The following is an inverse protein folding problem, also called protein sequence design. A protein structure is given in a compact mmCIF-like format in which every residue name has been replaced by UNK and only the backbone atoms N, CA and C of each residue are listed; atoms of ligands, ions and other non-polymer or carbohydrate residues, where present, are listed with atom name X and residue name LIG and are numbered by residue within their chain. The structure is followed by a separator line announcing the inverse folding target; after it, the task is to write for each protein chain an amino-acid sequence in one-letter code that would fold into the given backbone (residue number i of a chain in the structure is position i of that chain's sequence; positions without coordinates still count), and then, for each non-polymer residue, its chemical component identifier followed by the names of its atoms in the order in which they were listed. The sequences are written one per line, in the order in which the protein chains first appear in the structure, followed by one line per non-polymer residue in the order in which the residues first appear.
data_IF_799359923442
#
_entry.id   IF_799359923442
#
_cell.length_a   1.000
_cell.length_b   1.000
_cell.length_c   1.000
_cell.angle_alpha   90.00
_cell.angle_beta   90.00
_cell.angle_gamma   90.00
#
_symmetry.space_group_name_H-M   'P 1'
#
loop_
_entity.id
_entity.type
_entity.pdbx_description
1 polymer ?
#
# COMPACT_ATOMS: atom_id res chain seq x y z
N UNK A 1 12.37 17.88 15.28
CA UNK A 1 11.16 18.00 16.19
C UNK A 1 10.04 17.90 16.07
N UNK A 2 9.35 17.28 15.96
CA UNK A 2 8.05 17.49 15.60
C UNK A 2 6.62 17.69 16.23
N UNK A 3 5.98 18.55 15.69
CA UNK A 3 4.56 19.11 16.36
C UNK A 3 3.24 18.90 15.42
N UNK A 4 2.09 18.32 15.94
CA UNK A 4 0.53 18.50 15.15
C UNK A 4 -0.28 18.41 16.35
N UNK A 5 -1.06 19.04 15.86
CA UNK A 5 -2.42 19.47 16.91
C UNK A 5 -3.76 19.36 15.70
N UNK A 6 -4.33 18.41 15.60
CA UNK A 6 -5.81 17.39 14.84
C UNK A 6 -6.71 17.74 15.91
N UNK A 7 -8.01 18.58 14.79
CA UNK A 7 -9.16 19.01 15.07
C UNK A 7 -10.44 17.94 14.53
N UNK A 8 -10.88 17.42 14.78
CA UNK A 8 -12.32 16.61 14.80
C UNK A 8 -13.83 17.12 15.10
N UNK A 9 -14.49 17.18 13.98
CA UNK A 9 -15.64 18.02 14.27
C UNK A 9 -16.80 17.55 13.41
N UNK A 10 -18.03 17.27 14.00
CA UNK A 10 -19.25 16.76 13.57
C UNK A 10 -19.89 17.92 12.36
N UNK A 11 -20.23 17.03 11.94
CA UNK A 11 -20.72 18.30 10.80
C UNK A 11 -22.17 17.34 10.20
N UNK A 12 -23.07 18.42 9.20
CA UNK A 12 -23.91 17.57 8.70
C UNK A 12 -23.91 17.04 7.18
N UNK A 13 -22.24 16.80 6.91
CA UNK A 13 -21.98 16.69 5.54
C UNK A 13 -22.25 15.05 5.38
N UNK A 14 -21.99 13.91 4.83
CA UNK A 14 -22.04 12.72 4.63
C UNK A 14 -21.70 11.65 5.30
N UNK A 15 -21.38 11.05 6.17
CA UNK A 15 -19.88 10.58 6.97
C UNK A 15 -19.01 10.26 5.88
N UNK A 16 -17.77 10.35 6.21
CA UNK A 16 -16.32 10.36 5.54
C UNK A 16 -16.33 8.99 6.11
N UNK A 17 -15.60 7.92 5.38
CA UNK A 17 -14.61 6.61 5.81
C UNK A 17 -13.60 6.59 5.47
N UNK A 18 -12.98 5.27 5.46
CA UNK A 18 -11.47 4.93 5.05
C UNK A 18 -11.76 4.79 3.37
N UNK A 19 -10.68 6.27 3.14
CA UNK A 19 -10.83 5.64 1.33
C UNK A 19 -8.92 4.83 1.64
N UNK A 20 -8.27 4.37 0.25
CA UNK A 20 -7.68 3.89 0.19
C UNK A 20 -5.91 4.90 0.81
N UNK A 21 -5.27 4.24 2.03
CA UNK A 21 -4.32 4.82 2.08
C UNK A 21 -4.89 5.57 3.38
N UNK A 22 -5.94 5.80 4.20
CA UNK A 22 -6.06 5.87 5.73
C UNK A 22 -5.58 7.17 5.97
N UNK A 23 -5.95 8.37 4.95
CA UNK A 23 -5.85 10.01 5.32
C UNK A 23 -4.06 10.33 5.15
N UNK A 24 -3.24 9.25 5.28
CA UNK A 24 -1.58 9.39 4.73
C UNK A 24 -1.73 10.00 3.78
N UNK A 25 -2.60 9.54 2.14
CA UNK A 25 -2.76 10.49 1.17
C UNK A 25 -2.63 12.19 1.48
N UNK A 26 -3.78 12.43 2.38
CA UNK A 26 -3.70 13.98 2.25
C UNK A 26 -2.46 14.67 2.87
N UNK A 27 -2.19 13.76 3.91
CA UNK A 27 -0.63 14.30 4.56
C UNK A 27 0.72 14.28 3.56
N UNK A 28 0.37 13.38 2.99
CA UNK A 28 1.23 13.22 2.13
C UNK A 28 1.62 14.26 1.00
N UNK A 29 0.36 14.41 0.38
CA UNK A 29 0.14 15.72 -0.60
C UNK A 29 0.95 16.62 0.15
N UNK A 30 0.18 17.52 1.00
CA UNK A 30 1.13 18.68 1.76
C UNK A 30 2.41 18.37 2.01
N UNK A 31 3.10 17.36 2.68
CA UNK A 31 4.11 17.18 2.67
C UNK A 31 5.25 17.29 1.82
N UNK A 32 4.78 16.29 0.97
CA UNK A 32 5.47 16.13 -0.54
C UNK A 32 5.09 17.24 -1.52
N UNK A 33 4.41 18.65 -1.52
CA UNK A 33 4.25 19.49 -2.19
C UNK A 33 5.83 20.64 -1.32
N UNK A 34 5.97 20.91 0.05
CA UNK A 34 6.59 21.12 0.38
C UNK A 34 7.75 20.62 0.28
N UNK A 35 8.22 19.85 0.21
CA UNK A 35 9.73 19.18 -0.11
C UNK A 35 9.91 19.69 -1.13
N UNK A 36 8.99 19.71 -2.66
CA UNK A 36 9.60 20.13 -3.76
C UNK A 36 9.64 22.01 -3.94
N UNK A 37 8.86 22.41 -2.91
CA UNK A 37 9.38 23.81 -2.53
C UNK A 37 10.27 24.18 -2.10
N UNK A 38 10.77 23.21 -0.75
CA UNK A 38 12.15 23.39 -0.38
C UNK A 38 13.42 23.15 -1.71
N UNK A 39 12.99 22.11 -2.24
CA UNK A 39 14.10 21.86 -3.14
C UNK A 39 14.41 22.50 -4.37
N UNK A 40 13.52 23.95 -4.72
CA UNK A 40 13.66 24.76 -5.78
C UNK A 40 14.21 25.66 -4.91
N UNK A 41 14.06 26.02 -3.26
CA UNK A 41 14.85 27.18 -2.59
C UNK A 41 15.97 26.49 -2.49
N UNK A 42 16.39 25.72 -2.24
CA UNK A 42 17.99 25.55 -1.55
C UNK A 42 18.76 25.20 -2.75
N UNK A 43 17.68 24.91 -4.17
CA UNK A 43 18.61 24.78 -5.38
C UNK A 43 19.05 23.23 -5.38
N UNK A 44 18.58 22.27 -5.35
CA UNK A 44 19.00 20.70 -5.55
C UNK A 44 17.50 20.37 -6.37
N UNK A 45 17.49 19.09 -7.41
CA UNK A 45 16.20 18.50 -7.55
C UNK A 45 15.30 17.87 -6.67
N UNK A 46 14.30 17.71 -6.67
CA UNK A 46 13.54 16.85 -5.92
C UNK A 46 13.67 15.40 -5.43
N UNK A 47 14.26 14.81 -6.26
CA UNK A 47 14.66 13.70 -6.47
C UNK A 47 15.82 13.78 -5.20
N UNK A 48 17.01 14.79 -5.43
CA UNK A 48 17.54 14.67 -4.26
C UNK A 48 17.46 15.13 -3.19
N UNK A 49 16.75 16.03 -2.63
CA UNK A 49 16.24 16.08 -1.58
C UNK A 49 15.51 14.62 -0.79
N UNK A 50 14.99 14.56 -1.54
CA UNK A 50 14.48 13.19 -0.98
C UNK A 50 15.55 11.99 -0.53
N UNK A 51 16.10 11.73 -1.42
CA UNK A 51 17.72 11.04 -1.69
C UNK A 51 18.27 11.06 -0.54
N UNK A 52 19.02 12.12 0.01
CA UNK A 52 19.34 13.52 1.16
C UNK A 52 18.51 12.44 2.30
N UNK A 53 17.36 13.17 2.17
CA UNK A 53 16.35 12.77 3.67
C UNK A 53 15.63 11.35 3.66
N UNK A 54 16.11 10.47 2.76
CA UNK A 54 15.52 9.42 2.81
C UNK A 54 16.06 8.59 4.24
N UNK A 55 15.36 7.85 4.96
CA UNK A 55 15.28 7.35 6.13
C UNK A 55 15.56 6.11 5.66
N UNK A 56 17.04 5.68 6.81
CA UNK A 56 17.49 4.58 6.31
C UNK A 56 17.51 3.33 7.55
N UNK A 57 17.84 1.96 7.79
CA UNK A 57 17.92 0.96 8.56
C UNK A 57 18.39 1.16 9.89
N UNK A 58 18.15 1.40 11.07
CA UNK A 58 19.28 1.72 11.78
C UNK A 58 18.70 3.40 12.86
N UNK A 59 18.06 4.19 11.67
CA UNK A 59 17.48 5.48 11.70
C UNK A 59 16.12 5.41 12.33
N UNK A 60 16.17 6.69 13.44
CA UNK A 60 14.52 6.92 14.16
C UNK A 60 13.73 7.87 13.59
N UNK A 61 12.44 6.83 13.35
CA UNK A 61 11.11 7.93 13.08
C UNK A 61 11.09 9.17 14.37
N UNK A 62 10.43 9.87 14.05
CA UNK A 62 9.28 11.24 14.75
C UNK A 62 9.09 10.91 15.97
N UNK A 63 8.07 9.49 16.12
CA UNK A 63 8.09 8.65 17.54
C UNK A 63 8.90 7.42 18.33
N UNK A 64 9.85 7.98 17.84
CA UNK A 64 11.17 7.14 18.46
C UNK A 64 11.51 5.68 18.01
N UNK A 65 10.69 5.08 17.24
CA UNK A 65 10.63 3.67 16.41
C UNK A 65 11.94 3.97 15.66
N UNK A 66 12.96 3.11 16.18
CA UNK A 66 14.20 2.62 14.97
C UNK A 66 13.43 1.46 13.64
N UNK A 67 13.77 1.98 13.07
CA UNK A 67 13.25 1.20 11.63
C UNK A 67 14.47 0.42 10.98
N UNK A 68 13.61 -0.82 10.91
CA UNK A 68 14.47 -1.80 10.70
C UNK A 68 15.32 -2.50 9.47
N UNK A 69 15.75 -3.25 8.96
CA UNK A 69 16.67 -3.87 7.72
C UNK A 69 15.58 -4.00 6.23
N UNK A 70 14.71 -4.16 6.66
CA UNK A 70 13.85 -4.19 5.74
C UNK A 70 13.31 -2.74 5.13
N UNK A 71 13.66 -1.61 5.64
CA UNK A 71 13.09 -0.11 5.16
C UNK A 71 13.51 -0.13 3.71
N UNK A 72 12.83 -0.04 2.92
CA UNK A 72 13.44 0.56 1.32
C UNK A 72 12.78 1.61 0.23
N UNK A 73 13.18 2.59 1.15
CA UNK A 73 12.72 3.59 0.83
C UNK A 73 14.24 4.60 -0.25
N UNK A 74 15.46 4.10 0.03
CA UNK A 74 16.36 4.47 -1.00
C UNK A 74 16.22 3.68 -1.81
N UNK A 75 16.05 2.23 -1.77
CA UNK A 75 15.91 1.27 -3.18
C UNK A 75 14.62 1.59 -3.77
N UNK A 76 13.42 2.25 -3.55
CA UNK A 76 12.37 2.62 -4.28
C UNK A 76 13.31 4.20 -5.39
N UNK A 77 13.55 5.05 -4.43
CA UNK A 77 14.51 6.46 -4.89
C UNK A 77 15.62 5.85 -6.24
N UNK A 78 16.09 5.10 -5.79
CA UNK A 78 16.77 4.46 -6.64
C UNK A 78 16.36 3.47 -8.06
N UNK A 79 15.41 3.31 -7.81
CA UNK A 79 14.19 2.03 -9.31
C UNK A 79 14.17 2.97 -10.06
N UNK A 80 13.37 4.49 -9.31
CA UNK A 80 12.84 5.40 -10.28
C UNK A 80 13.78 6.35 -11.03
N UNK A 81 14.74 6.15 -10.66
CA UNK A 81 16.00 7.41 -11.02
C UNK A 81 16.48 7.31 -12.48
N UNK A 82 16.50 6.04 -12.89
CA UNK A 82 16.70 5.72 -14.86
C UNK A 82 16.13 6.82 -15.22
N UNK A 83 14.50 6.46 -15.09
CA UNK A 83 13.46 7.09 -15.76
C UNK A 83 13.15 8.49 -15.25
N UNK A 84 13.54 9.10 -13.70
CA UNK A 84 13.74 10.82 -14.03
C UNK A 84 14.61 11.41 -14.54
N UNK A 85 15.73 10.66 -14.38
CA UNK A 85 16.98 11.44 -15.54
C UNK A 85 16.90 11.75 -16.62
N UNK A 86 16.47 10.11 -17.45
CA UNK A 86 15.95 9.93 -18.97
C UNK A 86 14.52 11.44 -19.50
N UNK A 87 13.78 11.13 -18.86
CA UNK A 87 12.77 12.34 -19.04
C UNK A 87 13.38 13.77 -18.36
N UNK A 88 14.30 13.91 -17.33
CA UNK A 88 15.08 15.30 -17.20
C UNK A 88 15.32 15.87 -18.41
N UNK A 89 16.26 14.77 -19.03
CA UNK A 89 17.59 14.97 -20.06
C UNK A 89 16.79 15.00 -21.46
N UNK A 90 15.30 14.52 -21.63
CA UNK A 90 14.41 15.27 -22.54
C UNK A 90 13.92 16.46 -22.47
N UNK A 91 14.29 17.23 -21.11
CA UNK A 91 13.22 18.37 -20.97
C UNK A 91 11.99 18.21 -20.52
N UNK A 92 11.55 17.17 -20.12
CA UNK A 92 10.22 16.89 -19.75
C UNK A 92 9.59 17.54 -18.53
N UNK A 93 8.14 17.59 -18.14
CA UNK A 93 7.60 18.27 -17.12
C UNK A 93 7.67 16.83 -16.37
N UNK A 94 8.77 16.65 -15.39
CA UNK A 94 8.46 15.57 -14.25
C UNK A 94 8.17 16.17 -12.81
N UNK A 95 7.36 15.23 -12.15
CA UNK A 95 6.72 15.51 -10.88
C UNK A 95 7.66 14.06 -10.24
N UNK A 96 7.98 14.08 -8.99
CA UNK A 96 8.14 13.44 -7.76
C UNK A 96 7.61 13.28 -6.68
N UNK A 97 7.20 11.88 -6.08
CA UNK A 97 7.11 12.10 -4.31
C UNK A 97 6.83 10.85 -4.04
N UNK A 98 7.45 10.88 -2.67
CA UNK A 98 7.43 9.44 -1.66
C UNK A 98 6.89 9.18 -1.21
N UNK A 99 6.52 8.28 -0.23
CA UNK A 99 5.56 8.03 0.85
C UNK A 99 5.92 6.48 1.57
N UNK A 100 5.74 6.51 2.86
CA UNK A 100 5.74 5.52 3.99
C UNK A 100 4.19 5.40 4.18
N UNK A 101 3.72 4.09 4.35
CA UNK A 101 2.78 3.63 5.38
C UNK A 101 2.97 2.49 5.86
N UNK A 102 2.08 2.28 6.91
CA UNK A 102 2.46 1.50 7.89
C UNK A 102 1.64 -0.14 7.47
N UNK A 103 1.66 -1.71 7.58
CA UNK A 103 1.54 -2.56 7.23
C UNK A 103 1.01 -3.04 8.47
N UNK A 104 -0.36 -3.77 8.95
CA UNK A 104 -0.86 -3.47 10.02
C UNK A 104 -1.48 -2.48 10.88
N UNK A 105 -2.25 -2.40 11.98
CA UNK A 105 -3.50 -1.84 12.28
C UNK A 105 -1.72 -0.36 13.46
N UNK A 106 -1.48 -1.51 14.13
CA UNK A 106 -0.09 -0.96 14.97
C UNK A 106 -1.32 -0.34 16.74
N UNK A 107 -0.20 1.45 16.55
CA UNK A 107 -0.35 1.81 17.67
C UNK A 107 -1.47 1.24 19.31
N UNK A 108 -0.99 0.37 19.22
CA UNK A 108 -0.73 -1.02 20.91
C UNK A 108 -2.58 -1.19 20.53
N UNK A 109 -2.93 -1.46 19.19
CA UNK A 109 -4.23 -2.02 19.16
C UNK A 109 -4.12 -3.76 18.73
N UNK A 110 -4.52 -4.50 19.27
CA UNK A 110 -4.55 -5.82 19.41
C UNK A 110 -4.71 -6.16 17.35
N UNK A 111 -3.72 -6.58 16.92
CA UNK A 111 -3.66 -7.03 15.72
C UNK A 111 -3.77 -8.62 15.43
N UNK A 112 -4.76 -9.61 15.33
CA UNK A 112 -4.98 -10.61 15.34
C UNK A 112 -5.00 -11.13 13.70
N UNK A 113 -4.24 -12.06 13.73
CA UNK A 113 -3.90 -13.14 12.53
C UNK A 113 -4.81 -14.55 12.59
N UNK A 114 -5.48 -14.98 12.47
CA UNK A 114 -5.48 -16.49 12.51
C UNK A 114 -6.18 -17.18 10.96
N UNK A 115 -5.35 -18.28 10.99
CA UNK A 115 -5.21 -19.49 10.17
C UNK A 115 -5.71 -20.89 10.17
N UNK A 116 -6.21 -21.72 9.78
CA UNK A 116 -6.82 -23.22 9.55
C UNK A 116 -6.52 -23.28 8.53
N UNK A 117 -5.50 -24.71 8.43
CA UNK A 117 -5.48 -26.02 7.50
C UNK A 117 -6.00 -27.04 7.59
N UNK A 118 -7.38 -27.56 7.07
CA UNK A 118 -7.65 -28.83 7.24
C UNK A 118 -6.81 -29.59 6.19
N UNK A 119 -6.77 -30.84 6.61
CA UNK A 119 -6.51 -32.21 5.53
C UNK A 119 -8.10 -32.79 4.86
N UNK A 120 -8.39 -32.25 4.12
CA UNK A 120 -9.89 -32.93 3.70
C UNK A 120 -9.88 -34.57 3.63
N UNK A 121 -11.19 -35.01 3.10
CA UNK A 121 -11.19 -36.30 2.70
C UNK A 121 -10.88 -36.50 1.39
N UNK A 122 -10.78 -35.61 0.25
CA UNK A 122 -9.98 -35.28 -0.75
C UNK A 122 -8.36 -35.40 -0.89
N UNK A 123 -8.19 -35.75 0.36
CA UNK A 123 -6.65 -35.73 0.66
C UNK A 123 -5.51 -34.28 0.08
N UNK A 124 -6.53 -33.03 -0.07
CA UNK A 124 -6.30 -31.82 0.21
C UNK A 124 -6.16 -30.94 1.39
N UNK A 125 -5.00 -29.94 1.20
CA UNK A 125 -5.16 -28.95 2.41
C UNK A 125 -6.02 -27.96 1.87
N UNK A 126 -7.12 -27.93 2.75
CA UNK A 126 -8.32 -26.90 2.62
C UNK A 126 -7.75 -25.49 3.22
N UNK A 127 -7.60 -24.50 3.09
CA UNK A 127 -7.33 -23.12 3.79
C UNK A 127 -8.91 -22.30 4.21
N UNK A 128 -9.00 -22.05 5.64
CA UNK A 128 -9.76 -21.11 6.29
C UNK A 128 -9.25 -20.04 7.09
N UNK A 129 -9.60 -18.96 6.55
CA UNK A 129 -9.31 -17.49 7.47
C UNK A 129 -10.48 -16.71 7.07
N UNK A 130 -10.48 -15.66 8.04
CA UNK A 130 -11.37 -14.83 8.18
C UNK A 130 -10.98 -13.60 7.20
N UNK A 131 -9.84 -13.38 6.62
CA UNK A 131 -9.47 -12.71 5.48
C UNK A 131 -10.39 -12.58 4.26
N UNK A 132 -11.41 -11.71 4.50
CA UNK A 132 -12.04 -10.94 3.19
C UNK A 132 -10.91 -10.84 2.19
N UNK A 133 -11.54 -11.30 0.66
CA UNK A 133 -11.07 -10.70 -0.29
C UNK A 133 -11.81 -9.82 -1.10
N UNK A 134 -11.17 -8.55 -0.88
CA UNK A 134 -11.79 -7.33 -1.50
C UNK A 134 -10.88 -6.78 -3.23
N UNK A 135 -10.63 -8.27 -3.72
CA UNK A 135 -10.08 -7.92 -5.02
C UNK A 135 -8.62 -8.24 -4.92
N UNK A 136 -8.03 -7.85 -3.86
CA UNK A 136 -6.15 -7.71 -3.69
C UNK A 136 -5.67 -9.11 -3.97
N UNK A 137 -6.39 -10.35 -3.96
CA UNK A 137 -5.98 -11.64 -4.11
C UNK A 137 -5.35 -12.39 -3.01
N UNK A 138 -5.94 -12.29 -1.65
CA UNK A 138 -5.28 -12.83 -0.49
C UNK A 138 -5.62 -14.41 -0.30
N UNK A 139 -6.32 -14.77 -1.41
CA UNK A 139 -6.59 -16.21 -1.19
C UNK A 139 -5.37 -16.77 -2.33
N UNK A 140 -4.61 -16.12 -3.20
CA UNK A 140 -3.35 -16.54 -3.61
C UNK A 140 -2.30 -16.74 -3.01
N UNK A 141 -2.28 -15.65 -2.23
CA UNK A 141 -1.00 -15.19 -1.18
C UNK A 141 -1.17 -16.15 -0.16
N UNK A 142 -2.10 -16.61 0.04
CA UNK A 142 -2.42 -17.78 1.40
C UNK A 142 -1.63 -19.59 0.55
N UNK A 143 -2.20 -19.92 -0.59
CA UNK A 143 -1.52 -20.58 -1.46
C UNK A 143 -0.44 -20.72 -1.46
N UNK A 144 -0.04 -19.58 -1.80
CA UNK A 144 1.87 -19.50 -2.36
C UNK A 144 2.91 -19.45 -1.40
N UNK A 145 2.25 -19.04 0.06
CA UNK A 145 2.79 -18.99 1.52
C UNK A 145 2.81 -20.87 1.66
N UNK A 146 2.09 -21.44 1.94
CA UNK A 146 1.81 -22.84 1.76
C UNK A 146 2.64 -23.95 0.65
N UNK A 147 2.54 -23.10 -0.35
CA UNK A 147 3.51 -23.96 -1.63
C UNK A 147 4.87 -24.00 -0.95
N UNK A 148 5.81 -22.56 -0.71
CA UNK A 148 6.45 -22.24 -0.35
C UNK A 148 7.38 -22.65 1.28
N UNK A 149 6.17 -22.82 2.13
CA UNK A 149 6.85 -23.36 3.53
C UNK A 149 6.93 -24.87 3.65
N UNK A 150 6.21 -25.77 2.94
CA UNK A 150 5.51 -27.19 2.79
C UNK A 150 5.94 -28.09 1.74
N UNK A 151 6.44 -28.65 1.36
CA UNK A 151 6.14 -29.95 0.03
C UNK A 151 5.49 -29.81 -0.90
N UNK A 152 4.01 -29.70 -0.37
CA UNK A 152 3.36 -29.18 -1.00
C UNK A 152 3.09 -28.79 -2.52
N UNK A 153 2.50 -29.04 -3.57
CA UNK A 153 2.19 -28.55 -4.92
C UNK A 153 0.62 -27.54 -4.77
N UNK A 154 1.02 -26.83 -5.52
CA UNK A 154 -0.34 -25.86 -5.83
C UNK A 154 -2.02 -26.90 -5.89
N UNK A 155 -1.84 -27.74 -6.60
CA UNK A 155 -2.43 -28.50 -6.79
C UNK A 155 -3.30 -29.62 -5.63
N UNK A 156 -2.63 -29.48 -4.46
CA UNK A 156 -2.61 -30.24 -3.07
C UNK A 156 -3.49 -29.12 -2.24
N UNK A 157 -3.89 -28.18 -2.86
CA UNK A 157 -4.27 -26.84 -1.97
C UNK A 157 -5.53 -26.42 -2.09
N UNK A 158 -6.72 -26.45 -1.54
CA UNK A 158 -7.86 -25.78 -1.99
C UNK A 158 -7.84 -24.66 -0.83
N UNK A 159 -7.98 -23.16 -1.58
CA UNK A 159 -8.50 -21.91 -1.02
C UNK A 159 -10.11 -21.67 -0.67
N UNK A 160 -10.70 -21.93 0.34
CA UNK A 160 -11.93 -21.77 0.71
C UNK A 160 -12.13 -20.45 0.68
N UNK A 161 -13.78 -20.29 0.60
CA UNK A 161 -13.84 -18.84 0.76
C UNK A 161 -14.29 -18.54 1.82
N UNK A 162 -14.06 -16.93 2.75
CA UNK A 162 -14.24 -17.02 4.12
C UNK A 162 -15.95 -17.18 4.46
N UNK A 163 -16.21 -17.65 5.22
CA UNK A 163 -17.43 -17.96 6.32
C UNK A 163 -17.30 -17.66 7.95
N UNK A 164 -17.79 -17.36 8.43
CA UNK A 164 -18.16 -17.13 10.00
C UNK A 164 -18.30 -18.30 10.55
N UNK A 165 -19.44 -19.56 10.03
CA UNK A 165 -18.96 -21.30 10.25
C UNK A 165 -18.43 -21.76 10.90
N UNK A 166 -16.71 -21.86 9.91
CA UNK A 166 -15.74 -22.66 10.22
C UNK A 166 -14.34 -21.96 9.78
N UNK A 167 -14.62 -20.75 9.20
CA UNK A 167 -12.97 -19.51 9.22
C UNK A 167 -13.12 -18.98 10.44
N UNK A 168 -12.05 -18.84 11.08
CA UNK A 168 -11.24 -18.30 12.07
C UNK A 168 -11.22 -16.89 12.13
N UNK A 169 -11.51 -15.86 12.88
CA UNK A 169 -11.49 -14.41 12.97
C UNK A 169 -10.19 -13.89 12.55
N UNK A 170 -9.79 -13.28 11.79
CA UNK A 170 -8.86 -12.43 11.36
C UNK A 170 -8.81 -11.11 11.28
N UNK A 171 -9.78 -10.40 11.39
CA UNK A 171 -10.10 -9.40 12.08
C UNK A 171 -9.97 -8.84 10.45
N UNK A 172 -10.60 -7.40 10.09
CA UNK A 172 -10.87 -6.50 8.58
C UNK A 172 -9.92 -6.81 7.81
N UNK A 173 -10.57 -6.50 6.52
CA UNK A 173 -9.12 -6.69 5.64
C UNK A 173 -9.03 -5.11 5.26
N UNK A 174 -7.82 -3.98 6.27
CA UNK A 174 -8.11 -2.49 6.11
C UNK A 174 -6.51 -2.94 6.40
N UNK A 175 -6.25 -1.35 6.54
CA UNK A 175 -4.51 -0.93 6.71
C UNK A 175 -3.66 -2.00 6.61
N UNK A 176 -3.38 -2.47 5.13
CA UNK A 176 -2.35 -3.01 4.73
C UNK A 176 -1.76 -4.42 5.08
N UNK A 177 -3.00 -5.40 6.44
CA UNK A 177 -2.35 -6.02 7.33
C UNK A 177 -2.50 -7.85 6.83
N UNK A 178 -3.34 -7.84 5.68
CA UNK A 178 -3.63 -9.29 5.69
C UNK A 178 -2.72 -10.38 4.94
N UNK A 179 -2.01 -9.78 4.21
CA UNK A 179 -0.48 -10.35 3.74
C UNK A 179 0.51 -10.55 5.00
N UNK A 180 0.49 -9.67 5.86
CA UNK A 180 1.46 -9.36 7.16
C UNK A 180 0.88 -10.51 7.94
N UNK A 181 -0.29 -9.95 8.98
CA UNK A 181 -0.68 -10.59 9.88
C UNK A 181 -1.28 -11.95 10.06
N UNK A 182 -2.66 -12.46 9.03
CA UNK A 182 -2.85 -13.37 8.19
C UNK A 182 -2.12 -13.96 7.79
N UNK A 183 -0.80 -13.88 6.90
CA UNK A 183 0.16 -14.34 6.15
C UNK A 183 0.95 -15.35 7.41
N UNK A 184 1.35 -14.27 8.38
CA UNK A 184 1.92 -15.41 9.53
C UNK A 184 1.02 -16.16 10.18
N UNK A 185 0.77 -16.08 10.10
CA UNK A 185 -0.76 -17.22 11.04
C UNK A 185 -0.64 -17.84 9.87
N UNK A 186 -1.07 -18.22 8.79
CA UNK A 186 -0.86 -19.23 7.60
C UNK A 186 0.33 -19.85 7.66
N UNK A 187 1.63 -19.19 7.66
CA UNK A 187 3.15 -19.78 8.18
C UNK A 187 3.63 -20.97 9.26
N UNK A 188 2.52 -20.07 10.28
CA UNK A 188 2.75 -20.83 11.66
C UNK A 188 2.01 -22.39 11.35
N UNK A 189 0.72 -22.17 10.72
CA UNK A 189 0.20 -23.79 10.54
C UNK A 189 1.02 -24.14 9.39
N UNK A 190 1.79 -23.45 8.48
CA UNK A 190 2.44 -24.58 7.69
C UNK A 190 3.53 -25.38 8.62
N UNK A 191 3.90 -24.83 9.17
CA UNK A 191 4.97 -25.02 9.92
C UNK A 191 4.45 -26.33 11.19
N UNK A 192 3.66 -26.38 11.59
CA UNK A 192 2.63 -27.92 12.02
C UNK A 192 2.28 -29.03 10.91
N UNK A 193 2.08 -28.34 10.14
CA UNK A 193 1.64 -29.03 8.54
C UNK A 193 2.94 -29.93 8.21
N UNK A 194 4.04 -29.03 7.81
CA UNK A 194 5.11 -29.55 7.00
C UNK A 194 5.87 -30.43 7.94
N UNK A 195 6.14 -30.32 9.54
CA UNK A 195 6.22 -31.62 10.51
C UNK A 195 5.62 -32.60 10.81
N UNK A 196 4.29 -32.63 10.33
CA UNK A 196 3.27 -33.86 10.58
C UNK A 196 3.64 -34.93 9.02
N UNK A 197 3.93 -34.08 7.76
CA UNK A 197 4.41 -34.47 6.19
C UNK A 197 5.27 -34.96 6.38
N UNK A 198 6.24 -35.20 7.24
CA UNK A 198 8.00 -35.67 7.70
C UNK A 198 7.40 -37.34 7.62
N UNK A 199 6.36 -37.56 8.35
CA UNK A 199 6.26 -38.39 8.86
C UNK A 199 5.16 -39.90 8.12
N UNK A 200 4.15 -38.81 7.93
CA UNK A 200 2.82 -39.06 6.95
C UNK A 200 2.16 -38.42 5.41
N UNK A 201 1.82 -39.30 4.73
CA UNK A 201 1.09 -38.66 3.74
C UNK A 201 -0.34 -38.14 4.06
N UNK A 202 -0.59 -37.15 3.09
CA UNK A 202 -2.00 -36.23 3.12
C UNK A 202 -3.12 -37.04 3.51
N UNK A 203 -3.19 -38.41 2.81
CA UNK A 203 -4.38 -39.14 2.81
C UNK A 203 -4.29 -39.58 4.09
N UNK A 204 -3.10 -40.14 4.97
CA UNK A 204 -3.34 -40.15 6.23
C UNK A 204 -3.45 -39.20 7.68
N UNK A 205 -3.50 -38.08 7.18
CA UNK A 205 -3.49 -36.25 7.49
C UNK A 205 -5.20 -36.40 7.32
N UNK A 206 -6.54 -37.05 6.95
CA UNK A 206 -7.37 -36.76 6.45
C UNK A 206 -8.07 -36.18 7.88
N UNK A 207 -8.59 -35.25 7.77
CA UNK A 207 -9.52 -35.09 9.16
C UNK A 207 -8.42 -34.22 9.98
N UNK A 208 -7.47 -34.08 9.84
CA UNK A 208 -6.52 -33.68 10.74
C UNK A 208 -6.05 -31.92 10.86
N UNK A 209 -6.60 -30.97 11.34
CA UNK A 209 -6.53 -29.63 11.64
C UNK A 209 -5.45 -28.94 12.32
N UNK A 210 -4.36 -28.13 11.50
CA UNK A 210 -3.63 -27.12 11.93
C UNK A 210 -3.84 -26.04 11.71
N UNK A 211 -3.91 -25.45 13.26
CA UNK A 211 -4.12 -24.00 13.23
C UNK A 211 -2.92 -22.89 13.95
N UNK A 212 -3.03 -22.25 12.74
CA UNK A 212 -1.96 -20.96 13.30
C UNK A 212 -2.60 -19.84 13.57
N UNK A 213 -1.66 -18.91 14.55
CA UNK A 213 -2.26 -17.36 15.01
C UNK A 213 -1.13 -16.37 15.23
N UNK A 214 -1.06 -15.42 15.25
CA UNK A 214 -0.08 -14.16 15.46
C UNK A 214 -0.64 -12.61 15.84
N UNK A 215 -0.43 -12.44 16.74
CA UNK A 215 -0.61 -11.09 17.01
C UNK A 215 0.29 -9.92 17.18
N UNK A 216 0.06 -9.23 16.26
CA UNK A 216 0.99 -7.89 15.84
C UNK A 216 1.46 -7.60 17.11
N UNK A 217 2.13 -7.50 18.23
CA UNK A 217 2.59 -6.74 19.27
C UNK A 217 3.13 -5.34 18.83
N UNK A 218 2.36 -4.20 19.35
CA UNK A 218 2.90 -2.72 19.06
C UNK A 218 2.81 -1.98 20.42
N UNK A 219 3.27 -0.70 20.62
CA UNK A 219 3.07 -0.03 21.46
C UNK A 219 2.00 1.29 21.36
N UNK A 220 1.15 1.89 21.74
CA UNK A 220 0.74 2.78 21.99
C UNK A 220 1.33 4.04 21.67
N UNK A 221 0.56 5.04 20.93
CA UNK A 221 1.30 6.43 20.77
C UNK A 221 1.71 7.03 22.27
N UNK A 222 2.82 7.39 22.27
CA UNK A 222 3.53 8.18 23.68
C UNK A 222 3.85 7.35 24.51
N UNK A 223 3.81 5.84 24.28
CA UNK A 223 4.25 4.69 25.44
C UNK A 223 5.69 5.68 26.17
N UNK A 224 5.76 5.24 27.38
CA UNK A 224 7.28 5.51 27.75
C UNK A 224 8.05 4.54 27.67
N UNK A 225 8.49 4.13 27.05
CA UNK A 225 9.33 3.41 26.37
C UNK A 225 10.62 4.07 25.32
N UNK A 226 11.91 3.53 25.44
CA UNK A 226 12.60 3.97 24.72
C UNK A 226 12.73 4.37 23.29
N UNK A 227 12.43 3.03 22.83
CA UNK A 227 12.13 2.60 21.86
C UNK A 227 10.96 1.94 21.33
N UNK A 228 10.02 2.95 21.24
CA UNK A 228 8.13 2.19 20.98
C UNK A 228 8.11 1.42 19.45
N UNK A 229 7.98 0.64 19.58
CA UNK A 229 7.23 -0.11 17.80
C UNK A 229 6.23 0.34 17.98
N UNK A 230 5.56 1.18 16.89
CA UNK A 230 4.30 1.86 16.76
C UNK A 230 3.42 0.88 15.73
N UNK A 231 4.10 0.06 14.60
CA UNK A 231 3.95 -0.80 13.85
C UNK A 231 5.15 -1.48 13.42
N UNK A 232 4.60 -3.15 13.55
CA UNK A 232 5.53 -3.79 12.92
C UNK A 232 5.94 -3.89 11.78
N UNK A 233 5.43 -3.19 10.51
CA UNK A 233 5.98 -2.80 9.04
C UNK A 233 5.89 -1.73 9.02
N UNK A 234 6.71 -1.19 7.82
CA UNK A 234 6.34 -0.09 7.05
C UNK A 234 6.36 -0.33 5.64
N UNK A 235 5.68 -0.27 4.45
CA UNK A 235 5.44 0.03 3.11
C UNK A 235 6.33 1.46 2.51
N UNK A 236 7.20 1.38 1.54
CA UNK A 236 7.43 2.57 1.36
C UNK A 236 7.41 2.64 -0.17
N UNK A 237 7.22 3.64 -0.73
CA UNK A 237 7.36 4.43 -2.35
C UNK A 237 7.52 5.36 -2.92
N UNK A 238 8.35 5.46 -4.12
CA UNK A 238 8.88 6.76 -4.80
C UNK A 238 7.63 6.19 -6.37
N UNK A 239 7.25 7.48 -6.44
CA UNK A 239 6.56 7.49 -7.45
C UNK A 239 7.06 8.65 -8.05
N UNK A 240 6.80 8.64 -9.79
CA UNK A 240 7.31 10.21 -10.32
C UNK A 240 6.40 10.59 -11.75
N UNK A 241 5.73 11.22 -12.35
CA UNK A 241 4.78 11.38 -13.23
C UNK A 241 5.37 11.93 -14.28
N UNK A 242 5.31 11.87 -15.25
CA UNK A 242 6.00 12.89 -16.64
C UNK A 242 4.94 13.17 -17.37
N UNK A 243 4.15 14.50 -17.81
CA UNK A 243 3.48 15.41 -18.62
C UNK A 243 3.77 15.79 -19.92
N UNK A 244 2.96 15.13 -20.90
CA UNK A 244 3.30 15.86 -22.21
C UNK A 244 3.20 17.24 -22.45
N UNK A 245 4.37 17.71 -23.48
CA UNK A 245 4.43 19.03 -23.21
C UNK A 245 3.44 19.38 -24.28
N UNK A 246 3.23 18.57 -25.02
CA UNK A 246 1.83 19.46 -26.20
C UNK A 246 0.60 19.07 -25.58
N UNK A 247 0.42 18.26 -25.11
CA UNK A 247 -1.10 18.26 -24.88
C UNK A 247 -1.53 18.58 -22.63
N UNK A 248 -0.58 18.78 -22.19
CA UNK A 248 -1.00 18.91 -21.10
C UNK A 248 -1.67 17.47 -20.22
N UNK A 249 -1.32 16.51 -20.60
CA UNK A 249 -1.94 15.19 -20.74
C UNK A 249 -0.58 14.65 -19.68
N UNK A 250 -1.08 13.51 -18.80
CA UNK A 250 -0.26 12.73 -18.12
C UNK A 250 0.49 11.52 -19.18
N UNK A 251 1.45 11.12 -19.40
CA UNK A 251 2.13 11.41 -20.52
C UNK A 251 2.06 9.19 -20.01
N UNK A 252 3.26 9.45 -18.52
CA UNK A 252 3.43 7.98 -17.71
C UNK A 252 2.79 8.66 -16.27
N UNK A 253 3.50 6.99 -15.40
CA UNK A 253 3.58 7.40 -14.42
C UNK A 253 4.61 6.05 -14.02
N UNK A 254 5.24 5.93 -12.93
CA UNK A 254 6.34 5.09 -12.59
C UNK A 254 6.29 4.66 -11.23
N UNK A 255 6.05 3.52 -10.80
CA UNK A 255 5.88 3.76 -9.08
C UNK A 255 6.56 2.35 -8.61
N UNK A 256 8.03 3.05 -8.02
CA UNK A 256 8.64 1.99 -7.06
C UNK A 256 8.01 2.02 -6.24
N UNK A 257 7.62 0.46 -5.42
CA UNK A 257 7.10 -0.02 -4.34
C UNK A 257 7.48 -1.31 -3.90
N UNK A 258 8.50 -0.79 -1.87
CA UNK A 258 9.17 -1.33 -1.75
C UNK A 258 7.76 -2.73 -1.16
N UNK A 259 8.14 -4.09 -1.05
CA UNK A 259 7.12 -4.66 -0.98
C UNK A 259 8.07 -6.00 0.24
N UNK A 260 8.86 -5.89 1.25
CA UNK A 260 9.60 -6.63 1.67
C UNK A 260 10.07 -7.65 0.26
N UNK A 261 9.60 -9.11 0.76
CA UNK A 261 9.51 -10.02 -0.45
C UNK A 261 8.57 -10.26 -1.07
N UNK A 262 8.48 -9.91 -2.45
CA UNK A 262 7.41 -10.52 -3.59
C UNK A 262 7.13 -12.18 -3.23
N UNK A 263 5.41 -12.13 -2.43
CA UNK A 263 4.84 -13.72 -2.43
C UNK A 263 4.40 -13.90 -3.52
N UNK A 264 3.62 -12.61 -4.40
CA UNK A 264 3.38 -12.84 -5.61
C UNK A 264 3.78 -11.64 -6.56
N UNK A 265 4.97 -11.36 -6.91
CA UNK A 265 5.04 -10.17 -8.22
C UNK A 265 4.01 -9.65 -9.21
N UNK A 266 3.11 -9.99 -9.58
CA UNK A 266 2.12 -10.08 -10.44
C UNK A 266 0.46 -9.58 -9.94
N UNK A 267 0.46 -10.37 -8.59
CA UNK A 267 -0.72 -9.04 -7.55
C UNK A 267 -0.03 -8.35 -6.96
N UNK A 268 1.54 -7.96 -7.00
CA UNK A 268 1.79 -6.71 -6.31
C UNK A 268 2.29 -5.44 -7.47
N UNK A 269 2.03 -5.73 -8.39
CA UNK A 269 2.21 -5.24 -9.78
C UNK A 269 0.57 -4.30 -10.11
N UNK A 270 -0.31 -5.84 -10.01
CA UNK A 270 -1.79 -5.23 -10.07
C UNK A 270 -2.30 -4.21 -8.69
N UNK A 271 -1.54 -4.09 -7.94
CA UNK A 271 -2.00 -3.11 -6.69
C UNK A 271 -1.23 -2.13 -7.22
N UNK A 272 -0.27 -2.06 -7.35
CA UNK A 272 0.26 -0.71 -7.81
C UNK A 272 -0.32 -0.07 -8.86
N UNK A 273 -0.85 -0.57 -10.12
CA UNK A 273 -1.45 -0.07 -10.54
C UNK A 273 -2.82 0.58 -10.30
N UNK A 274 -3.75 -0.41 -9.63
CA UNK A 274 -5.04 0.24 -8.94
C UNK A 274 -4.55 1.43 -8.17
N UNK A 275 -3.82 1.21 -7.32
CA UNK A 275 -3.34 2.45 -6.45
C UNK A 275 -3.22 3.41 -6.87
N UNK A 276 -1.84 4.06 -8.12
CA UNK A 276 -1.92 4.83 -8.57
C UNK A 276 -3.29 5.51 -9.84
N UNK A 277 -4.29 4.84 -10.39
CA UNK A 277 -4.89 5.08 -11.18
C UNK A 277 -5.80 5.58 -9.93
N UNK A 278 -6.24 5.24 -9.50
CA UNK A 278 -7.28 5.59 -8.14
C UNK A 278 -6.60 7.08 -7.29
N UNK A 279 -5.82 6.85 -7.35
CA UNK A 279 -4.72 8.35 -7.03
C UNK A 279 -4.99 9.46 -8.15
N UNK A 280 -4.56 9.14 -9.17
CA UNK A 280 -4.99 9.90 -10.16
C UNK A 280 -6.33 10.41 -10.13
N UNK A 281 -6.71 9.94 -9.69
CA UNK A 281 -8.77 9.80 -9.81
C UNK A 281 -8.80 11.32 -9.31
N UNK A 282 -8.48 11.10 -8.14
CA UNK A 282 -9.03 12.32 -7.21
C UNK A 282 -7.83 13.29 -6.64
N UNK A 283 -6.70 13.30 -7.78
CA UNK A 283 -5.76 13.96 -8.29
C UNK A 283 -6.16 14.70 -9.14
N UNK A 284 -6.71 14.68 -10.23
CA UNK A 284 -7.68 15.07 -11.29
C UNK A 284 -8.56 16.14 -11.48
N UNK A 285 -10.30 14.91 -10.89
CA UNK A 285 -11.16 15.00 -11.33
C UNK A 285 -12.32 14.85 -10.62
N UNK A 286 -12.16 13.50 -9.73
CA UNK A 286 -12.54 12.86 -8.47
C UNK A 286 -13.41 13.77 -8.05
N UNK A 287 -14.67 14.21 -8.37
CA UNK A 287 -15.55 15.24 -7.01
C UNK A 287 -16.79 14.09 -6.26
N UNK A 288 -17.20 15.11 -5.17
CA UNK A 288 -18.12 14.34 -4.31
C UNK A 288 -19.25 15.24 -4.42
N UNK A 289 -19.38 16.02 -5.56
CA UNK A 289 -20.47 17.10 -4.97
C UNK A 289 -21.70 17.08 -4.16
N UNK A 290 -21.90 17.87 -3.02
CA UNK A 290 -23.25 18.05 -2.35
C UNK A 290 -23.90 19.04 -2.57
N UNK A 291 -25.68 19.40 -2.28
CA UNK A 291 -26.26 20.38 -2.34
C UNK A 291 -26.43 21.28 -0.97
N UNK A 292 -26.41 22.28 -0.90
CA UNK A 292 -26.73 22.96 0.09
C UNK A 292 -27.65 22.33 1.62
N UNK A 293 -27.88 21.28 1.16
CA UNK A 293 -28.79 19.86 2.09
C UNK A 293 -27.80 19.27 2.99
N UNK A 294 -26.41 19.09 2.11
CA UNK A 294 -25.48 18.13 2.20
C UNK A 294 -25.80 16.71 1.91
N UNK A 295 -26.76 17.01 0.50
CA UNK A 295 -26.99 15.54 -0.40
C UNK A 295 -26.53 15.19 -1.29
N UNK A 296 -25.68 14.17 -1.99
CA UNK A 296 -25.01 13.82 -2.98
C UNK A 296 -25.92 14.02 -4.12
N UNK A 297 -25.10 14.95 -5.26
CA UNK A 297 -25.88 15.43 -5.84
C UNK A 297 -25.64 14.51 -7.92
N UNK A 298 -24.49 13.64 -7.47
CA UNK A 298 -24.02 13.38 -8.85
C UNK A 298 -24.13 11.51 -8.36
N UNK A 299 -24.71 10.51 -9.26
CA UNK A 299 -24.26 9.80 -9.09
C UNK A 299 -22.72 8.99 -9.16
N UNK A 300 -23.16 7.93 -8.59
CA UNK A 300 -21.72 7.02 -8.58
C UNK A 300 -20.51 7.36 -10.00
N UNK A 301 -21.61 6.62 -11.82
CA UNK A 301 -20.65 7.01 -12.70
C UNK A 301 -20.22 8.54 -13.24
N UNK A 302 -20.79 8.93 -12.41
CA UNK A 302 -20.90 10.79 -13.16
C UNK A 302 -19.18 11.18 -11.98
N UNK A 303 -19.28 10.84 -10.82
CA UNK A 303 -18.08 11.08 -10.09
C UNK A 303 -16.59 11.82 -10.46
N UNK A 304 -16.13 11.07 -12.04
CA UNK A 304 -15.04 11.28 -12.53
C UNK A 304 -14.29 10.18 -12.48
N UNK A 305 -14.40 9.65 -12.12
CA UNK A 305 -14.08 7.51 -12.36
C UNK A 305 -13.23 7.99 -13.93
N UNK A 306 -11.50 7.42 -13.85
CA UNK A 306 -10.92 7.18 -14.92
C UNK A 306 -11.82 5.68 -15.44
N UNK A 307 -11.69 5.64 -17.28
CA UNK A 307 -12.30 4.72 -17.58
C UNK A 307 -10.93 4.29 -18.27
N UNK A 308 -10.91 2.54 -18.31
CA UNK A 308 -9.47 1.85 -18.95
C UNK A 308 -8.76 2.35 -19.79
N UNK A 309 -9.33 3.25 -21.11
CA UNK A 309 -8.90 3.95 -22.48
C UNK A 309 -8.39 5.49 -21.97
N UNK A 310 -8.82 5.96 -21.02
CA UNK A 310 -8.08 7.00 -20.46
C UNK A 310 -6.51 7.03 -19.62
N UNK A 311 -6.27 5.78 -18.82
CA UNK A 311 -5.58 5.53 -18.01
C UNK A 311 -4.25 5.69 -19.46
N UNK A 312 -3.22 6.22 -18.87
CA UNK A 312 -1.61 6.55 -19.37
C UNK A 312 -1.55 5.02 -19.11
N UNK A 313 0.48 5.58 -19.38
CA UNK A 313 1.20 4.30 -19.63
C UNK A 313 1.95 4.01 -17.51
N UNK A 314 1.38 2.98 -16.91
CA UNK A 314 1.94 2.94 -15.81
C UNK A 314 3.21 1.67 -15.78
N UNK A 315 4.04 2.02 -14.91
CA UNK A 315 5.41 1.18 -14.97
C UNK A 315 5.44 0.75 -13.82
N UNK A 316 4.90 -0.64 -13.22
CA UNK A 316 4.96 -0.83 -11.85
C UNK A 316 6.41 -1.42 -11.85
N UNK A 317 6.91 -0.88 -10.42
CA UNK A 317 8.32 -1.70 -10.09
C UNK A 317 7.95 -2.04 -8.74
N UNK A 318 8.69 -3.44 -8.54
CA UNK A 318 8.57 -3.83 -7.32
C UNK A 318 9.96 -4.17 -6.62
N UNK A 319 10.06 -3.91 -6.16
CA UNK A 319 11.13 -3.51 -5.13
C UNK A 319 11.42 -4.63 -3.72
N UNK A 320 11.94 -5.40 -3.86
CA UNK A 320 12.59 -6.58 -2.76
C UNK A 320 13.24 -6.10 -1.66
N UNK A 321 12.79 -5.67 -0.45
CA UNK A 321 14.46 -5.55 0.67
C UNK A 321 14.22 -6.38 1.55
N UNK A 322 14.67 -7.33 1.98
CA UNK A 322 14.42 -8.54 2.68
C UNK A 322 14.72 -7.95 4.10
N UNK A 323 14.47 -8.21 5.05
CA UNK A 323 14.97 -7.82 6.88
C UNK A 323 13.46 -8.08 7.85
N UNK A 324 12.43 -8.52 7.18
CA UNK A 324 11.36 -8.71 7.73
C UNK A 324 11.10 -10.26 8.34
N UNK A 325 11.10 -10.27 10.00
CA UNK A 325 11.52 -11.70 10.17
C UNK A 325 9.64 -12.47 9.94
N UNK A 326 8.81 -11.84 9.94
CA UNK A 326 7.75 -12.33 9.69
C UNK A 326 6.64 -12.52 8.30
N UNK A 327 5.34 -12.99 8.20
CA UNK A 327 4.91 -13.24 7.01
C UNK A 327 5.62 -14.17 5.63
N UNK A 328 6.90 -14.58 5.82
CA UNK A 328 8.30 -14.84 5.12
C UNK A 328 8.57 -13.74 4.36
N UNK A 329 9.09 -12.50 5.15
CA UNK A 329 9.27 -11.05 4.59
C UNK A 329 8.55 -10.29 4.12
N UNK A 330 7.44 -10.30 3.94
CA UNK A 330 6.35 -9.83 2.82
C UNK A 330 5.95 -8.98 3.94
N UNK A 331 5.52 -7.60 3.43
CA UNK A 331 4.90 -6.09 3.45
C UNK A 331 3.43 -5.88 2.75
N UNK A 332 2.54 -5.77 3.40
CA UNK A 332 1.39 -5.52 2.80
C UNK A 332 1.19 -4.11 2.25
N UNK A 333 1.01 -4.06 0.86
CA UNK A 333 0.97 -2.98 0.08
C UNK A 333 -0.16 -2.46 -0.12
N UNK A 334 -1.18 -2.71 0.18
CA UNK A 334 -2.91 -2.28 -0.13
C UNK A 334 -3.19 -1.30 -0.56
N UNK A 335 -2.07 -0.41 0.79
CA UNK A 335 -2.70 1.18 0.99
C UNK A 335 -1.69 1.91 0.26
N UNK A 336 -0.25 1.92 0.43
CA UNK A 336 0.91 2.17 -0.30
C UNK A 336 1.04 2.75 -1.49
N UNK A 337 0.37 2.13 -2.48
CA UNK A 337 0.14 2.38 -3.54
C UNK A 337 -0.69 3.59 -4.24
N UNK A 338 -1.55 4.35 -3.59
CA UNK A 338 -2.28 5.03 -4.09
C UNK A 338 -1.86 6.08 -3.34
N UNK A 339 -0.61 6.52 -2.34
CA UNK A 339 -0.18 7.90 -1.51
C UNK A 339 0.39 8.69 -2.46
N UNK A 340 1.55 8.10 -2.91
CA UNK A 340 2.55 9.22 -3.83
C UNK A 340 2.11 10.02 -4.92
N UNK A 341 1.27 9.34 -5.45
CA UNK A 341 0.85 9.80 -6.94
C UNK A 341 0.27 11.19 -7.19
N UNK A 342 -0.73 11.66 -6.49
CA UNK A 342 -1.24 12.71 -5.98
C UNK A 342 -0.28 14.21 -6.11
N UNK A 343 1.05 14.28 -4.89
CA UNK A 343 2.20 15.06 -5.19
C UNK A 343 3.00 14.69 -6.38
N UNK A 344 3.11 13.69 -6.87
CA UNK A 344 4.24 13.02 -7.87
C UNK A 344 3.91 14.06 -9.33
N UNK A 345 1.54 14.39 -9.40
CA UNK A 345 1.27 13.96 -10.52
C UNK A 345 1.16 16.21 -10.27
N UNK A 346 1.01 16.66 -9.48
CA UNK A 346 1.41 18.49 -9.01
C UNK A 346 2.36 18.56 -9.28
N UNK A 347 3.39 17.88 -8.82
CA UNK A 347 4.94 18.74 -9.29
C UNK A 347 4.77 19.03 -10.82
N UNK A 348 4.49 17.46 -11.35
CA UNK A 348 4.58 17.52 -12.75
C UNK A 348 3.85 18.88 -13.64
N UNK A 349 2.35 19.25 -13.17
CA UNK A 349 2.07 20.27 -13.57
C UNK A 349 3.00 21.53 -12.73
N UNK A 350 3.14 21.54 -12.05
CA UNK A 350 4.04 22.73 -11.54
C UNK A 350 5.33 23.21 -12.46
N UNK A 351 6.17 21.82 -13.49
CA UNK A 351 7.31 21.76 -13.60
C UNK A 351 6.69 22.09 -15.52
N UNK A 352 5.15 22.00 -15.94
CA UNK A 352 4.82 21.99 -16.81
C UNK A 352 4.31 23.32 -17.19
N UNK A 353 3.67 24.59 -15.98
CA UNK A 353 3.00 25.71 -16.41
C UNK A 353 3.14 26.56 -15.38
N UNK A 354 4.31 26.35 -14.38
CA UNK A 354 4.31 27.18 -13.24
C UNK A 354 3.66 27.67 -12.01
N UNK A 355 2.57 27.03 -12.06
CA UNK A 355 1.50 27.04 -11.43
C UNK A 355 1.50 26.36 -10.03
N UNK A 356 1.73 26.52 -8.85
CA UNK A 356 1.43 25.82 -7.53
C UNK A 356 -0.03 25.67 -7.14
N UNK A 357 0.05 24.37 -7.06
CA UNK A 357 -1.81 23.88 -6.85
C UNK A 357 -1.80 23.30 -5.34
N UNK A 358 -2.56 23.67 -5.22
CA UNK A 358 -2.61 23.37 -3.14
C UNK A 358 -3.87 22.29 -3.36
N UNK A 359 -4.80 22.25 -3.88
CA UNK A 359 -6.63 21.53 -3.78
C UNK A 359 -6.70 20.88 -4.73
N UNK A 360 -6.90 19.83 -4.29
CA UNK A 360 -7.30 18.47 -5.40
C UNK A 360 -9.15 18.58 -5.37
N UNK A 361 -9.29 18.24 -6.80
CA UNK A 361 -8.41 17.85 -8.12
C UNK A 361 -7.50 18.96 -8.45
N UNK A 362 -6.88 19.17 -9.06
CA UNK A 362 -6.00 19.63 -9.99
C UNK A 362 -6.99 21.01 -10.69
N UNK A 363 -7.02 22.02 -10.41
CA UNK A 363 -8.12 22.54 -11.39
C UNK A 363 -6.64 23.32 -12.61
N UNK A 364 -7.22 23.86 -13.76
CA UNK A 364 -6.34 24.22 -14.47
C UNK A 364 -5.80 23.07 -15.50
N UNK A 365 -6.03 22.13 -15.63
CA UNK A 365 -5.75 20.92 -16.11
C UNK A 365 -6.92 20.18 -17.34
N UNK A 366 -6.14 19.89 -18.14
CA UNK A 366 -6.93 18.82 -19.34
C UNK A 366 -8.32 17.85 -18.98
N UNK A 367 -8.10 17.41 -17.67
CA UNK A 367 -8.67 16.72 -16.89
C UNK A 367 -9.69 17.15 -16.09
N UNK A 368 -9.93 18.59 -16.17
CA UNK A 368 -10.29 19.31 -15.29
C UNK A 368 -12.13 18.93 -15.77
N UNK A 369 -13.37 18.90 -14.51
CA UNK A 369 -14.73 18.75 -15.25
C UNK A 369 -14.86 19.71 -15.41
N UNK A 370 -15.48 20.34 -16.83
CA UNK A 370 -16.42 21.53 -17.04
C UNK A 370 -17.99 21.27 -16.23
N UNK A 371 -18.18 22.16 -15.42
CA UNK A 371 -18.83 22.24 -14.63
C UNK A 371 -20.38 22.30 -15.87
N UNK A 372 -21.22 21.07 -14.95
CA UNK A 372 -22.70 20.87 -15.63
C UNK A 372 -23.25 22.26 -15.13
#
# INVERSE_FOLDING_TARGET
NFESEGHAYYTNNPPAGAFRGFGVTQTCFATETLLNEMADLVGISPWEIRYRNAIRPGEVLPNGQIVGPETGLVETLEAVKPYYDEAMKQGKPVGIACAMKNAGVGVGIPDWGRCKLIVENDAKVHIYAGASCIGQGVGTVLVQMIVTNTPLKRSDIVYERSNTWIAPDSGDTSGSRQTLVTGEACRRACEKLAAALETHTLAELAGQEFYGEYLAKTDKLGADVPHPVSHVAYGYATQMCVVDKKTGKVESLVAAHDVGKAVNPRSCEGQIEGGVVMSMGYALREQYPIDGNCKPIEKYGELGLFRAHEIPKIVPIVVDKPGLDVACGAIGIGEITSIPTAPAIADAYFRYDGERRTKLPLANTPYERKGK
#
